data_IF_825607583483
#
_entry.id   IF_825607583483
#
_cell.length_a   1.000
_cell.length_b   1.000
_cell.length_c   1.000
_cell.angle_alpha   90.00
_cell.angle_beta   90.00
_cell.angle_gamma   90.00
#
_symmetry.space_group_name_H-M   'P 1'
#
loop_
_entity.id
_entity.type
_entity.pdbx_description
1 polymer ?
#
# COMPACT_ATOMS: atom_id res chain seq x y z
N UNK A 1 8.83 -7.09 4.33
CA UNK A 1 8.20 -5.78 4.12
C UNK A 1 9.06 -4.91 2.60
N UNK A 2 9.93 -4.53 3.05
CA UNK A 2 11.19 -4.25 1.81
C UNK A 2 11.48 -4.85 0.93
N UNK A 3 11.77 -6.39 0.85
CA UNK A 3 12.28 -7.32 -0.13
C UNK A 3 10.09 -7.05 -1.70
N UNK A 4 9.28 -7.46 -0.33
CA UNK A 4 8.08 -7.26 -1.54
C UNK A 4 7.95 -6.65 -2.51
N UNK A 5 8.21 -4.95 -1.65
CA UNK A 5 7.94 -4.17 -2.48
C UNK A 5 9.03 -4.16 -3.35
N UNK A 6 10.76 -4.31 -3.02
CA UNK A 6 11.62 -4.10 -4.01
C UNK A 6 11.34 -4.80 -5.20
N UNK A 7 11.02 -6.22 -5.08
CA UNK A 7 10.65 -6.79 -6.19
C UNK A 7 9.52 -7.02 -7.01
N UNK A 8 8.30 -5.94 -6.71
CA UNK A 8 7.30 -4.98 -7.07
C UNK A 8 7.27 -4.03 -7.75
N UNK A 9 8.22 -3.04 -7.28
CA UNK A 9 9.26 -2.02 -7.92
C UNK A 9 10.03 -2.60 -9.15
N UNK A 10 10.38 -3.20 -9.11
CA UNK A 10 11.78 -3.95 -10.21
C UNK A 10 10.22 -4.67 -11.30
N UNK A 11 9.46 -5.33 -11.12
CA UNK A 11 8.28 -5.94 -11.98
C UNK A 11 7.21 -4.80 -12.78
N UNK A 12 8.02 -3.56 -12.92
CA UNK A 12 7.68 -2.42 -13.49
C UNK A 12 6.62 -2.69 -14.92
N UNK A 13 5.92 -2.77 -15.14
CA UNK A 13 5.34 -2.97 -16.37
C UNK A 13 4.89 -0.72 -17.27
N UNK A 14 4.90 -1.19 -18.68
CA UNK A 14 4.91 0.37 -19.12
C UNK A 14 2.91 0.76 -18.68
N UNK A 15 3.08 2.06 -18.56
CA UNK A 15 1.59 2.83 -18.19
C UNK A 15 1.21 2.40 -19.70
N UNK A 16 0.01 1.87 -20.23
CA UNK A 16 -1.25 1.71 -20.82
C UNK A 16 -1.97 3.10 -21.07
N UNK A 17 -2.47 3.34 -22.01
CA UNK A 17 -3.57 4.65 -21.65
C UNK A 17 -4.74 4.92 -20.86
N UNK A 18 -4.99 3.53 -20.11
CA UNK A 18 -5.89 3.23 -19.18
C UNK A 18 -5.18 2.64 -17.95
N UNK A 19 -5.51 3.09 -16.97
CA UNK A 19 -4.78 2.96 -15.48
C UNK A 19 -5.75 2.45 -14.45
N UNK A 20 -5.78 1.62 -13.81
CA UNK A 20 -6.58 1.74 -12.70
C UNK A 20 -5.77 1.69 -11.43
N UNK A 21 -6.15 2.25 -10.14
CA UNK A 21 -5.81 2.38 -9.16
C UNK A 21 -6.41 2.16 -8.28
N UNK A 22 -6.06 1.01 -7.04
CA UNK A 22 -6.63 0.85 -6.04
C UNK A 22 -5.47 0.82 -4.67
N UNK A 23 -6.24 0.71 -3.17
CA UNK A 23 -5.66 0.47 -2.04
C UNK A 23 -5.89 -0.68 -1.26
N UNK A 24 -4.97 -1.24 -0.74
CA UNK A 24 -5.29 -2.41 -0.04
C UNK A 24 -4.96 -2.97 1.28
N UNK A 25 -5.57 -2.66 2.82
CA UNK A 25 -5.41 -2.97 3.76
C UNK A 25 -4.00 -4.10 4.25
N UNK A 26 -3.21 -4.33 4.69
CA UNK A 26 -2.02 -5.13 4.91
C UNK A 26 -2.09 -5.62 6.12
N UNK A 27 -3.04 -6.14 7.07
CA UNK A 27 -2.57 -6.65 8.38
C UNK A 27 -1.78 -7.79 8.78
N UNK A 28 -1.24 -6.78 9.55
CA UNK A 28 -0.12 -7.63 10.14
C UNK A 28 -0.06 -8.26 11.18
N UNK A 29 -0.88 -7.83 12.43
CA UNK A 29 -1.48 -8.56 13.71
C UNK A 29 -3.18 -8.55 13.75
N UNK A 30 -3.24 -9.10 14.83
CA UNK A 30 -4.57 -8.67 15.64
C UNK A 30 -4.49 -7.77 16.31
N UNK A 31 -5.62 -6.93 16.45
CA UNK A 31 -5.21 -6.00 17.61
C UNK A 31 -4.99 -6.16 19.14
N UNK A 32 -5.70 -7.20 19.27
CA UNK A 32 -5.10 -8.06 20.39
C UNK A 32 -3.63 -7.97 20.91
N UNK A 33 -3.23 -8.41 19.98
CA UNK A 33 -1.52 -8.93 20.03
C UNK A 33 -0.41 -7.79 19.57
N UNK A 34 -0.69 -6.71 19.51
CA UNK A 34 0.03 -5.38 18.90
C UNK A 34 0.80 -4.92 20.12
N UNK A 35 0.51 -5.12 21.11
CA UNK A 35 1.59 -5.14 22.51
C UNK A 35 2.25 -5.47 22.56
N UNK A 36 2.67 -6.89 22.11
CA UNK A 36 3.23 -7.89 22.18
C UNK A 36 4.49 -8.01 20.59
N UNK A 37 4.00 -7.21 20.00
CA UNK A 37 4.67 -7.34 18.51
C UNK A 37 5.58 -6.06 18.16
N UNK A 38 6.59 -6.58 18.12
CA UNK A 38 7.46 -5.24 17.91
C UNK A 38 8.44 -5.01 16.73
N UNK A 39 8.21 -6.37 15.82
CA UNK A 39 9.14 -6.29 14.29
C UNK A 39 8.53 -5.18 13.78
N UNK A 40 7.40 -4.67 13.57
CA UNK A 40 7.31 -3.48 12.85
C UNK A 40 6.16 -2.09 13.84
N UNK A 41 6.91 -2.13 15.48
CA UNK A 41 6.47 -1.11 16.25
C UNK A 41 6.70 0.25 16.12
N UNK A 42 7.55 0.69 15.34
CA UNK A 42 7.67 2.08 14.83
C UNK A 42 7.11 2.48 13.84
N UNK A 43 7.21 1.15 12.56
CA UNK A 43 6.74 1.49 11.10
C UNK A 43 5.77 1.24 11.22
N UNK A 44 4.37 0.52 12.00
CA UNK A 44 3.48 0.27 11.61
C UNK A 44 2.25 0.38 12.38
N UNK A 45 1.28 1.85 12.47
CA UNK A 45 0.39 2.61 13.06
C UNK A 45 -1.50 1.54 13.21
N UNK A 46 -2.72 1.71 14.37
CA UNK A 46 -3.37 1.04 14.43
C UNK A 46 -3.85 2.31 13.29
N UNK A 47 -5.09 1.99 12.66
CA UNK A 47 -5.69 2.36 11.65
C UNK A 47 -7.57 2.21 11.78
N UNK A 48 -8.19 2.62 11.37
CA UNK A 48 -9.51 2.48 11.23
C UNK A 48 -9.83 2.61 9.73
N UNK A 49 -10.19 1.23 9.59
CA UNK A 49 -10.92 1.23 7.93
C UNK A 49 -12.42 1.13 8.33
N UNK A 50 -13.00 0.76 7.05
CA UNK A 50 -14.32 0.21 6.90
C UNK A 50 -14.73 -0.45 7.72
N UNK A 51 -13.98 -1.91 7.94
CA UNK A 51 -14.54 -3.33 8.83
C UNK A 51 -13.89 -2.89 10.42
N UNK A 52 -13.58 -1.67 10.37
CA UNK A 52 -13.18 -1.33 11.87
C UNK A 52 -11.51 -1.44 11.83
N UNK A 53 -11.22 -1.57 13.26
CA UNK A 53 -9.54 -0.80 13.42
C UNK A 53 -8.47 -2.23 13.21
N UNK A 54 -7.65 -1.81 12.70
CA UNK A 54 -6.76 -2.88 12.04
C UNK A 54 -4.90 -2.33 12.55
N UNK A 55 -4.10 -3.31 12.81
CA UNK A 55 -2.69 -2.91 13.00
C UNK A 55 -1.85 -3.42 11.91
N UNK A 56 -1.44 -2.14 11.03
CA UNK A 56 -1.06 -2.31 9.44
C UNK A 56 -0.52 -1.51 8.47
N UNK A 57 -0.23 -2.02 7.38
CA UNK A 57 -0.33 -1.05 6.28
C UNK A 57 -1.14 -0.81 5.60
N UNK A 58 -0.66 0.42 4.54
CA UNK A 58 -1.36 0.35 3.22
C UNK A 58 -0.95 0.28 2.46
N UNK A 59 -1.44 -0.80 1.59
CA UNK A 59 -0.51 -0.84 -0.17
C UNK A 59 -1.62 0.06 -0.89
N UNK A 60 -0.73 1.03 -1.79
CA UNK A 60 -1.14 2.02 -2.80
C UNK A 60 -0.91 1.07 -4.03
N UNK A 61 -1.79 0.37 -5.26
CA UNK A 61 -1.31 0.21 -6.43
C UNK A 61 -2.01 0.32 -7.41
N UNK A 62 -0.97 1.11 -8.40
CA UNK A 62 -1.39 0.92 -9.94
C UNK A 62 -1.43 0.35 -11.05
N UNK A 63 -2.28 -0.25 -11.48
CA UNK A 63 -1.99 -1.17 -12.74
C UNK A 63 -2.48 -0.73 -14.29
N UNK A 64 -2.18 -1.37 -15.09
CA UNK A 64 -2.68 -1.09 -16.75
C UNK A 64 -3.81 -1.97 -16.95
N UNK A 65 -4.36 -2.05 -17.74
CA UNK A 65 -5.40 -2.70 -18.39
C UNK A 65 -4.79 -4.26 -18.47
N UNK A 66 -3.99 -4.16 -19.09
CA UNK A 66 -3.18 -5.39 -19.24
C UNK A 66 -2.48 -6.14 -17.99
N UNK A 67 -2.97 -5.82 -16.76
CA UNK A 67 -2.61 -6.12 -15.18
C UNK A 67 -1.25 -5.91 -15.01
N UNK A 68 -0.29 -5.53 -15.71
CA UNK A 68 0.98 -5.13 -15.95
C UNK A 68 1.51 -4.08 -14.17
N UNK A 69 1.71 -4.52 -13.33
CA UNK A 69 1.96 -3.17 -12.10
C UNK A 69 2.84 -2.00 -12.79
N UNK A 70 2.18 -0.58 -13.02
CA UNK A 70 2.60 0.46 -13.14
C UNK A 70 3.35 0.54 -11.84
N UNK A 71 2.73 0.81 -10.67
CA UNK A 71 3.75 1.45 -9.41
C UNK A 71 2.86 0.58 -8.87
N UNK A 72 3.71 1.17 -6.94
CA UNK A 72 3.65 -0.28 -5.74
C UNK A 72 3.91 1.40 -4.76
N UNK A 73 3.14 1.71 -3.69
CA UNK A 73 3.58 2.22 -2.70
C UNK A 73 3.05 1.79 -1.33
N UNK A 74 4.02 1.57 -0.73
CA UNK A 74 3.40 0.95 0.64
C UNK A 74 3.36 2.54 1.54
N UNK A 75 2.52 2.41 2.31
CA UNK A 75 1.95 3.76 3.56
C UNK A 75 1.64 2.77 4.96
N UNK A 76 2.30 4.17 5.96
CA UNK A 76 2.27 3.32 6.88
C UNK A 76 1.36 4.39 7.93
N UNK A 77 0.62 5.14 7.01
CA UNK A 77 -0.32 6.22 7.88
C UNK A 77 -1.41 6.47 7.12
N UNK A 78 -2.73 6.55 7.24
CA UNK A 78 -4.17 7.00 7.11
C UNK A 78 -3.68 8.19 6.08
N UNK A 79 -3.07 7.99 5.13
CA UNK A 79 -2.64 8.86 3.74
C UNK A 79 -4.16 8.65 3.02
N UNK A 80 -5.27 9.55 2.76
CA UNK A 80 -5.87 9.80 2.00
C UNK A 80 -5.64 9.13 0.58
N UNK A 81 -6.21 8.13 0.25
CA UNK A 81 -6.07 7.42 -1.21
C UNK A 81 -5.98 8.65 -2.14
N UNK A 82 -6.24 9.54 -2.20
CA UNK A 82 -6.11 11.01 -3.15
C UNK A 82 -5.04 11.34 -3.15
N UNK A 83 -4.20 11.13 -2.07
CA UNK A 83 -2.99 12.34 -2.12
C UNK A 83 -1.58 11.51 -2.71
N UNK A 84 -1.25 10.03 -2.40
CA UNK A 84 -0.66 9.15 -2.98
C UNK A 84 -0.62 9.09 -4.48
N UNK A 85 -1.81 9.22 -5.03
CA UNK A 85 -2.44 9.10 -6.52
C UNK A 85 -2.23 10.29 -7.38
N UNK A 86 -2.81 11.55 -6.54
CA UNK A 86 -2.30 12.84 -7.17
C UNK A 86 -0.70 13.01 -7.43
N UNK A 87 0.33 12.58 -6.15
CA UNK A 87 1.77 12.38 -6.83
C UNK A 87 2.38 11.98 -7.66
N UNK A 88 1.49 10.74 -8.27
CA UNK A 88 1.94 9.36 -8.65
C UNK A 88 1.50 9.66 -9.89
N UNK A 89 0.55 10.57 -10.69
CA UNK A 89 -0.26 10.60 -11.79
C UNK A 89 0.75 11.85 -12.20
N UNK A 90 1.47 12.67 -11.46
CA UNK A 90 2.28 13.53 -12.38
C UNK A 90 3.74 13.14 -12.39
N UNK A 91 3.73 11.77 -12.37
CA UNK A 91 5.15 11.23 -12.54
C UNK A 91 4.55 10.63 -13.69
N UNK A 92 3.68 9.47 -14.51
CA UNK A 92 3.34 9.09 -15.19
C UNK A 92 3.40 9.88 -16.48
#
# INVERSE_FOLDING_TARGET
MVSICSYLTHCQAKPTGITFSDSFTIQICHNLRIVRYQVFKSTSKREKGTMGWFYGFKLNLIINDQSGIISVKVTTTNVDNRKPVAERANEL
#
